data_IF_251065080978
#
_entry.id   IF_251065080978
#
_cell.length_a   1.000
_cell.length_b   1.000
_cell.length_c   1.000
_cell.angle_alpha   90.00
_cell.angle_beta   90.00
_cell.angle_gamma   90.00
#
_symmetry.space_group_name_H-M   'P 1'
#
loop_
_entity.id
_entity.type
_entity.pdbx_description
1 polymer ?
#
# COMPACT_ATOMS: atom_id res chain seq x y z
N UNK A 1 33.07 -20.46 17.28
CA UNK A 1 33.30 -19.82 15.99
C UNK A 1 32.66 -19.73 15.15
N UNK A 2 31.21 -19.23 14.97
CA UNK A 2 29.94 -18.93 13.24
C UNK A 2 30.45 -17.93 13.32
N UNK A 3 30.98 -18.08 11.84
CA UNK A 3 30.88 -16.43 11.15
C UNK A 3 29.93 -15.52 11.13
N UNK A 4 30.03 -14.37 12.06
CA UNK A 4 28.84 -13.26 11.75
C UNK A 4 28.20 -12.71 10.23
N UNK A 5 29.07 -13.37 9.42
CA UNK A 5 28.41 -13.26 8.09
C UNK A 5 27.17 -13.95 7.49
N UNK A 6 26.49 -14.20 8.33
CA UNK A 6 25.22 -15.11 8.03
C UNK A 6 24.06 -14.78 8.52
N UNK A 7 24.65 -13.72 9.80
CA UNK A 7 23.64 -12.75 10.21
C UNK A 7 22.87 -11.71 9.84
N UNK A 8 23.61 -10.96 8.65
CA UNK A 8 22.97 -9.70 7.94
C UNK A 8 22.39 -10.30 6.61
N UNK A 9 21.84 -11.38 6.17
CA UNK A 9 20.84 -11.64 4.85
C UNK A 9 19.39 -11.58 5.97
N UNK A 10 19.21 -11.39 6.53
CA UNK A 10 17.94 -11.18 7.11
C UNK A 10 17.59 -10.04 8.19
N UNK A 11 18.41 -9.25 8.20
CA UNK A 11 17.81 -7.90 8.75
C UNK A 11 16.52 -7.66 7.91
N UNK A 12 15.71 -7.36 9.00
CA UNK A 12 14.24 -6.34 8.49
C UNK A 12 15.07 -4.90 7.92
N UNK A 13 14.74 -4.57 6.60
CA UNK A 13 14.84 -3.10 5.94
C UNK A 13 14.80 -2.12 7.37
N UNK A 14 15.75 -1.34 7.37
CA UNK A 14 16.14 -0.83 8.59
C UNK A 14 15.01 0.31 7.99
N UNK A 15 14.40 1.11 6.83
CA UNK A 15 13.53 2.16 6.93
C UNK A 15 11.76 1.29 6.96
N UNK A 16 11.20 2.47 7.39
CA UNK A 16 9.96 2.35 7.44
C UNK A 16 9.11 1.69 6.15
N UNK A 17 8.63 0.89 6.16
CA UNK A 17 7.76 0.59 4.66
C UNK A 17 6.97 1.23 4.21
N UNK A 18 6.87 1.58 3.29
CA UNK A 18 6.14 2.85 2.43
C UNK A 18 5.97 2.52 1.08
N UNK A 19 4.47 3.21 0.64
CA UNK A 19 3.85 2.71 -0.79
C UNK A 19 4.51 3.44 -1.51
N UNK A 20 5.23 2.59 -2.84
CA UNK A 20 5.83 2.84 -4.06
C UNK A 20 5.18 3.05 -5.06
N UNK A 21 4.11 1.81 -5.39
CA UNK A 21 3.11 2.05 -6.69
C UNK A 21 1.84 1.81 -5.58
N UNK A 22 0.82 2.21 -6.44
CA UNK A 22 -0.59 1.71 -6.40
C UNK A 22 -1.69 1.69 -7.97
N UNK A 23 -1.90 0.63 -7.96
CA UNK A 23 -2.61 0.07 -9.59
C UNK A 23 -3.78 0.31 -9.28
N UNK A 24 -4.66 0.47 -9.60
CA UNK A 24 -6.47 0.38 -10.29
C UNK A 24 -6.42 -0.46 -10.81
N UNK A 25 -7.40 -1.40 -10.46
CA UNK A 25 -7.99 -2.17 -11.10
C UNK A 25 -9.21 -2.63 -11.27
N UNK A 26 -10.15 -2.77 -12.11
CA UNK A 26 -11.53 -3.63 -12.44
C UNK A 26 -12.02 -3.42 -10.87
N UNK A 27 -11.33 -4.33 -10.13
CA UNK A 27 -12.23 -4.58 -9.40
C UNK A 27 -10.90 -4.74 -8.09
N UNK A 28 -9.90 -3.97 -7.75
CA UNK A 28 -9.00 -4.69 -6.90
C UNK A 28 -7.82 -3.26 -6.69
N UNK A 29 -7.73 -2.93 -5.95
CA UNK A 29 -6.23 -1.72 -6.06
C UNK A 29 -5.07 -2.81 -5.23
N UNK A 30 -4.37 -2.21 -5.91
CA UNK A 30 -2.78 -3.02 -5.99
C UNK A 30 -1.81 -2.42 -5.55
N UNK A 31 -1.39 -2.33 -4.19
CA UNK A 31 -0.19 -1.74 -3.67
C UNK A 31 1.03 -2.87 -3.92
N UNK A 32 1.88 -1.80 -4.04
CA UNK A 32 3.44 -2.27 -4.07
C UNK A 32 4.85 -1.46 -3.33
N UNK A 33 4.89 -1.71 -1.84
CA UNK A 33 5.33 -2.11 -1.07
C UNK A 33 7.13 -1.57 -0.98
N UNK A 34 7.39 -0.55 -0.25
CA UNK A 34 8.96 -0.19 -0.32
C UNK A 34 10.07 -2.04 0.07
N UNK A 35 9.27 -2.54 0.85
CA UNK A 35 10.07 -4.10 1.55
C UNK A 35 9.73 -5.12 0.67
N UNK A 36 9.02 -4.79 -0.94
CA UNK A 36 9.18 -6.02 -1.97
C UNK A 36 7.93 -6.33 -1.45
N UNK A 37 6.58 -6.57 -0.85
CA UNK A 37 5.73 -6.93 -0.82
C UNK A 37 4.66 -5.63 -1.86
N UNK A 38 3.66 -6.97 -2.08
CA UNK A 38 2.67 -6.56 -3.26
C UNK A 38 1.48 -7.25 -2.31
N UNK A 39 0.48 -6.25 -1.95
CA UNK A 39 -0.63 -6.10 -1.40
C UNK A 39 -1.75 -6.00 -2.25
N UNK A 40 -2.76 -6.95 -2.60
CA UNK A 40 -3.84 -7.28 -3.42
C UNK A 40 -5.09 -6.74 -2.84
N UNK A 41 -6.08 -5.62 -2.70
CA UNK A 41 -6.94 -5.84 -1.79
C UNK A 41 -8.38 -5.57 -3.41
N UNK A 42 -9.44 -6.05 -2.50
CA UNK A 42 -10.74 -5.71 -2.99
C UNK A 42 -11.36 -4.14 -3.36
N UNK A 43 -11.00 -3.98 -4.48
CA UNK A 43 -12.06 -2.48 -4.21
C UNK A 43 -12.70 -2.00 -3.44
N UNK A 44 -13.79 -3.25 -3.27
CA UNK A 44 -15.08 -3.71 -2.11
C UNK A 44 -15.03 -3.45 -1.39
N UNK A 45 -13.39 -3.26 -0.45
CA UNK A 45 -13.37 -2.91 1.20
C UNK A 45 -13.44 -1.31 0.79
N UNK A 46 -13.64 -0.34 0.35
CA UNK A 46 -13.26 0.79 -0.12
C UNK A 46 -14.98 1.38 -0.62
N UNK A 47 -15.63 1.37 -0.17
CA UNK A 47 -17.29 2.23 -0.43
C UNK A 47 -17.21 3.10 -1.24
N UNK A 48 -16.06 4.37 -1.12
CA UNK A 48 -15.62 5.52 -1.97
C UNK A 48 -15.67 5.15 -3.08
N UNK A 49 -14.38 4.54 -3.28
CA UNK A 49 -13.70 4.23 -4.43
C UNK A 49 -14.73 3.22 -5.39
N UNK A 50 -15.05 2.43 -4.57
CA UNK A 50 -16.24 1.49 -5.23
C UNK A 50 -16.88 2.22 -5.93
N UNK A 51 -18.04 3.33 -5.47
CA UNK A 51 -19.06 4.15 -5.89
C UNK A 51 -18.03 5.44 -7.13
N UNK A 52 -17.08 5.45 -7.29
CA UNK A 52 -16.38 6.41 -8.24
C UNK A 52 -15.96 6.14 -9.62
N UNK A 53 -16.08 6.82 -10.29
CA UNK A 53 -15.88 5.91 -11.56
C UNK A 53 -14.21 6.11 -12.06
N UNK A 54 -13.93 5.53 -13.04
CA UNK A 54 -12.13 4.90 -13.47
C UNK A 54 -11.59 5.96 -13.42
N UNK A 55 -11.52 7.34 -13.96
CA UNK A 55 -10.75 8.66 -13.94
C UNK A 55 -10.86 9.03 -12.72
N UNK A 56 -11.67 9.22 -11.58
CA UNK A 56 -11.24 9.68 -10.21
C UNK A 56 -10.49 8.72 -9.16
N UNK A 57 -11.08 7.25 -9.65
CA UNK A 57 -10.09 6.66 -8.98
C UNK A 57 -8.45 6.54 -9.23
N UNK A 58 -7.67 7.23 -10.28
CA UNK A 58 -6.68 7.24 -11.41
C UNK A 58 -6.15 8.53 -10.52
N UNK A 59 -6.62 9.52 -9.87
CA UNK A 59 -6.34 10.60 -9.44
C UNK A 59 -6.10 10.94 -7.75
N UNK A 60 -4.89 10.23 -7.53
CA UNK A 60 -4.94 9.57 -6.41
C UNK A 60 -3.16 10.65 -5.97
N UNK A 61 -3.25 10.79 -4.72
CA UNK A 61 -1.33 10.79 -4.67
C UNK A 61 -1.02 9.87 -3.24
N UNK A 62 -0.05 9.33 -3.24
CA UNK A 62 0.81 8.96 -2.71
C UNK A 62 1.27 10.26 -1.56
N UNK A 63 0.90 9.31 -0.22
CA UNK A 63 2.22 10.17 1.31
C UNK A 63 2.85 9.37 1.66
N UNK A 64 3.73 9.54 2.66
CA UNK A 64 4.65 8.96 3.40
C UNK A 64 3.41 8.34 4.61
N UNK A 65 2.01 9.01 4.57
CA UNK A 65 0.75 8.17 5.69
C UNK A 65 -0.28 7.36 4.71
N UNK A 66 -0.17 7.34 3.68
CA UNK A 66 -0.76 6.34 2.72
C UNK A 66 -1.80 7.11 1.37
N UNK A 67 -2.94 6.99 1.33
CA UNK A 67 -3.33 7.63 -0.35
C UNK A 67 -4.37 8.82 -0.17
N UNK A 68 -4.53 9.63 -1.21
CA UNK A 68 -5.55 10.48 -0.57
C UNK A 68 -5.93 10.79 -2.47
N UNK A 69 -7.33 10.96 -2.03
CA UNK A 69 -7.88 11.23 -2.93
C UNK A 69 -9.13 12.70 -3.18
N UNK A 70 -8.17 13.77 -3.87
CA UNK A 70 -9.24 14.83 -3.14
C UNK A 70 -10.14 14.98 -3.55
N UNK A 71 -10.51 14.58 -4.92
CA UNK A 71 -11.54 14.85 -5.59
C UNK A 71 -12.72 13.95 -5.11
N UNK A 72 -12.52 12.73 -4.18
CA UNK A 72 -13.11 12.43 -3.82
C UNK A 72 -13.42 12.20 -1.74
N UNK A 73 -12.75 13.08 -1.57
CA UNK A 73 -12.60 13.26 0.03
C UNK A 73 -12.61 12.03 1.13
N UNK A 74 -11.19 11.45 0.10
CA UNK A 74 -10.80 9.97 0.49
C UNK A 74 -9.41 10.16 1.16
N UNK A 75 -9.31 9.14 1.78
CA UNK A 75 -7.78 8.76 2.53
C UNK A 75 -7.82 7.87 3.15
N UNK A 76 -6.71 6.63 2.57
CA UNK A 76 -6.61 5.24 2.81
C UNK A 76 -4.85 4.71 3.94
N UNK A 77 -5.17 4.93 4.92
CA UNK A 77 -4.06 4.86 5.30
C UNK A 77 -3.08 3.93 5.32
N UNK A 78 -1.38 4.15 5.32
CA UNK A 78 -1.05 2.63 5.03
C UNK A 78 -1.00 1.65 5.80
N UNK A 79 -1.40 1.37 6.83
CA UNK A 79 -1.81 0.54 7.80
C UNK A 79 -2.84 0.13 7.55
N UNK A 80 -3.91 0.17 6.65
CA UNK A 80 -4.69 -0.37 5.91
C UNK A 80 -3.61 -1.57 5.21
N UNK A 81 -2.74 -1.65 4.87
CA UNK A 81 -1.74 -2.34 3.91
C UNK A 81 -0.22 -2.83 4.67
N UNK A 82 -0.69 -3.03 6.07
CA UNK A 82 0.89 -3.20 6.57
C UNK A 82 -0.18 -4.00 7.81
N UNK A 83 0.25 -5.43 7.39
CA UNK A 83 -0.91 -6.83 8.00
C UNK A 83 -0.20 -6.29 9.92
N UNK A 84 -1.01 -5.89 10.80
CA UNK A 84 -1.20 -5.93 11.93
C UNK A 84 -2.61 -5.88 12.73
N UNK A 85 -3.91 -6.08 12.11
CA UNK A 85 -4.99 -6.04 12.60
C UNK A 85 -5.72 -7.01 12.07
N UNK A 86 -5.96 -8.10 12.32
CA UNK A 86 -7.17 -8.93 12.20
C UNK A 86 -8.10 -9.37 13.76
#
# INVERSE_FOLDING_TARGET
>A
MLSSTLKDHFSRPSEPTSIKKVKMESNMVIIFLSDGRIVYTPLDWFPVLRSANPIQREKFRISPRGIHWDELDEDIPIETFLDDYR
#
